data_IF_923626754866
#
_entry.id   IF_923626754866
#
_cell.length_a   1.000
_cell.length_b   1.000
_cell.length_c   1.000
_cell.angle_alpha   90.00
_cell.angle_beta   90.00
_cell.angle_gamma   90.00
#
_symmetry.space_group_name_H-M   'P 1'
#
loop_
_entity.id
_entity.type
_entity.pdbx_description
1 polymer ?
#
# COMPACT_ATOMS: atom_id res chain seq x y z
N UNK A 1 47.56 -18.16 30.92
CA UNK A 1 46.71 -18.73 31.05
C UNK A 1 45.64 -17.94 31.62
N UNK A 2 43.99 -17.91 31.39
CA UNK A 2 42.87 -17.69 31.63
C UNK A 2 42.33 -16.85 30.61
N UNK A 3 40.66 -16.76 30.72
CA UNK A 3 39.80 -16.08 29.39
C UNK A 3 39.24 -16.89 28.36
N UNK A 4 38.95 -17.93 28.46
CA UNK A 4 37.88 -19.05 28.11
C UNK A 4 37.02 -19.57 28.99
N UNK A 5 35.61 -19.56 29.35
CA UNK A 5 34.64 -19.13 28.38
C UNK A 5 33.48 -18.49 29.03
N UNK A 6 32.54 -17.56 29.31
CA UNK A 6 31.90 -17.28 28.97
C UNK A 6 30.75 -17.01 28.43
N UNK A 7 30.41 -17.95 27.42
CA UNK A 7 29.26 -17.88 27.13
C UNK A 7 27.99 -18.00 27.79
N UNK A 8 27.36 -16.93 27.15
CA UNK A 8 25.94 -16.33 28.01
C UNK A 8 24.87 -16.88 26.81
N UNK A 9 23.92 -17.66 27.36
CA UNK A 9 22.61 -18.14 26.89
C UNK A 9 21.80 -17.58 25.92
N UNK A 10 22.41 -16.18 26.17
CA UNK A 10 21.37 -15.09 25.31
C UNK A 10 21.84 -15.37 23.64
N UNK A 11 23.22 -15.65 23.44
CA UNK A 11 23.87 -15.89 21.90
C UNK A 11 23.28 -17.09 21.54
N UNK A 12 22.38 -18.59 22.27
CA UNK A 12 21.84 -19.27 21.70
C UNK A 12 20.41 -19.49 21.20
N UNK A 13 20.00 -18.19 21.50
CA UNK A 13 18.67 -17.44 21.00
C UNK A 13 18.91 -16.88 20.18
N UNK A 14 19.66 -15.90 19.55
CA UNK A 14 19.81 -15.12 18.42
C UNK A 14 19.53 -15.65 16.61
N UNK A 15 20.14 -16.82 16.68
CA UNK A 15 19.40 -17.58 14.80
C UNK A 15 18.20 -17.52 15.43
N UNK A 16 17.47 -17.84 16.14
CA UNK A 16 16.14 -18.54 16.28
C UNK A 16 15.23 -17.28 16.16
N UNK A 17 15.37 -15.94 16.63
CA UNK A 17 15.00 -14.74 16.68
C UNK A 17 15.50 -13.97 15.53
N UNK A 18 16.18 -14.51 14.81
CA UNK A 18 16.63 -13.92 13.42
C UNK A 18 15.95 -14.46 12.21
N UNK A 19 15.53 -16.07 12.61
CA UNK A 19 14.39 -16.76 11.43
C UNK A 19 13.34 -16.56 11.88
N UNK A 20 12.69 -16.21 13.11
CA UNK A 20 11.23 -15.78 13.28
C UNK A 20 11.01 -14.31 12.98
N UNK A 21 11.75 -13.12 12.98
CA UNK A 21 11.90 -11.92 12.70
C UNK A 21 11.93 -11.87 10.99
N UNK A 22 12.78 -13.24 10.84
CA UNK A 22 12.93 -12.99 8.24
C UNK A 22 11.44 -13.58 8.42
N UNK A 23 10.72 -14.50 9.14
CA UNK A 23 9.59 -15.68 8.70
C UNK A 23 8.67 -13.98 8.97
N UNK A 24 8.54 -13.67 9.96
CA UNK A 24 7.52 -12.15 10.09
C UNK A 24 7.96 -11.02 9.20
N UNK A 25 8.93 -10.57 8.79
CA UNK A 25 9.22 -9.87 7.66
C UNK A 25 8.34 -10.09 6.28
N UNK A 26 8.75 -11.60 6.16
CA UNK A 26 8.58 -11.87 4.94
C UNK A 26 7.15 -12.50 4.91
N UNK A 27 6.25 -12.67 6.18
CA UNK A 27 4.56 -12.74 5.83
C UNK A 27 4.21 -11.10 6.02
N UNK A 28 4.67 -9.73 6.39
CA UNK A 28 4.27 -8.33 6.54
C UNK A 28 4.40 -8.27 5.07
N UNK A 29 5.83 -8.40 4.55
CA UNK A 29 5.55 -8.16 2.72
C UNK A 29 4.89 -9.16 2.02
N UNK A 30 4.39 -10.42 2.18
CA UNK A 30 3.84 -10.81 0.98
C UNK A 30 2.06 -10.29 1.89
N UNK A 31 1.81 -9.88 3.04
CA UNK A 31 0.73 -9.34 3.20
C UNK A 31 0.58 -7.96 2.52
N UNK A 32 1.56 -7.31 2.72
CA UNK A 32 1.43 -6.02 1.71
C UNK A 32 1.28 -6.47 0.36
N UNK A 33 1.90 -6.94 -0.51
CA UNK A 33 1.68 -7.09 -1.87
C UNK A 33 0.45 -8.30 -1.93
N UNK A 34 -0.17 -8.64 -1.26
CA UNK A 34 -1.53 -9.62 -1.17
C UNK A 34 -2.58 -8.72 -1.19
N UNK A 35 -1.87 -7.24 -0.63
CA UNK A 35 -3.28 -6.39 -0.41
C UNK A 35 -3.36 -4.95 -2.09
N UNK A 36 -2.33 -5.35 -2.58
CA UNK A 36 -2.49 -4.83 -4.16
C UNK A 36 -3.18 -5.44 -4.46
N UNK A 37 -4.35 -4.96 -5.16
CA UNK A 37 -5.32 -5.86 -5.71
C UNK A 37 -4.85 -5.30 -7.15
N UNK A 38 -4.07 -6.63 -8.16
CA UNK A 38 -3.55 -6.37 -9.04
C UNK A 38 -4.99 -6.67 -10.20
N UNK A 39 -5.81 -5.80 -10.67
CA UNK A 39 -7.08 -5.97 -11.24
C UNK A 39 -6.91 -4.20 -11.54
N UNK A 40 -6.42 -3.50 -12.58
CA UNK A 40 -7.03 -2.64 -13.54
C UNK A 40 -8.43 -3.59 -14.06
N UNK A 41 -8.61 -4.18 -14.51
CA UNK A 41 -9.62 -4.53 -15.41
C UNK A 41 -11.18 -5.05 -14.60
N UNK A 42 -10.66 -5.49 -13.23
CA UNK A 42 -12.16 -5.29 -12.31
C UNK A 42 -12.71 -3.89 -11.86
N UNK A 43 -11.83 -2.92 -11.63
CA UNK A 43 -12.26 -1.63 -11.64
C UNK A 43 -13.08 -1.23 -12.98
N UNK A 44 -11.97 -1.04 -14.27
CA UNK A 44 -12.48 -1.54 -15.77
C UNK A 44 -14.51 -1.39 -15.48
N UNK A 45 -14.60 -2.51 -15.36
CA UNK A 45 -15.95 -3.38 -15.33
C UNK A 45 -16.95 -2.47 -14.38
N UNK A 46 -16.35 -2.62 -13.24
CA UNK A 46 -17.34 -1.68 -11.88
C UNK A 46 -17.61 -0.11 -13.16
N UNK A 47 -16.50 0.65 -13.72
CA UNK A 47 -16.67 1.99 -13.79
C UNK A 47 -17.79 1.61 -14.97
N UNK A 48 -17.96 0.61 -16.02
CA UNK A 48 -18.44 -0.03 -17.06
C UNK A 48 -19.99 0.24 -16.55
N UNK A 49 -20.41 -0.77 -15.72
CA UNK A 49 -21.73 -1.15 -15.09
C UNK A 49 -22.32 -0.22 -14.36
N UNK A 50 -21.57 0.86 -14.02
CA UNK A 50 -21.85 2.02 -13.44
C UNK A 50 -22.45 3.16 -13.99
N UNK A 51 -21.65 3.24 -15.46
CA UNK A 51 -22.01 4.16 -16.58
C UNK A 51 -23.37 3.62 -17.68
N UNK A 52 -23.39 2.06 -17.87
CA UNK A 52 -25.02 1.34 -17.82
C UNK A 52 -25.87 1.98 -16.99
N UNK A 53 -25.45 1.23 -15.56
CA UNK A 53 -26.78 2.09 -14.81
C UNK A 53 -27.23 3.54 -15.01
N UNK A 54 -26.38 4.52 -15.12
CA UNK A 54 -26.52 6.03 -15.29
C UNK A 54 -26.95 6.43 -16.77
N UNK A 55 -26.96 5.48 -17.63
CA UNK A 55 -28.00 5.38 -19.28
C UNK A 55 -26.56 5.97 -19.90
N UNK A 56 -25.37 6.08 -19.62
CA UNK A 56 -24.23 6.47 -20.16
C UNK A 56 -23.19 5.28 -21.41
N UNK A 57 -24.43 4.79 -21.93
CA UNK A 57 -23.74 3.62 -22.57
C UNK A 57 -22.91 4.01 -23.91
N UNK A 58 -21.84 3.55 -24.53
CA UNK A 58 -21.00 4.16 -25.31
C UNK A 58 -20.02 5.18 -25.25
N UNK A 59 -20.11 5.72 -23.64
CA UNK A 59 -18.82 6.40 -23.29
C UNK A 59 -17.71 5.48 -23.28
N UNK A 60 -16.60 6.44 -23.40
CA UNK A 60 -15.46 6.00 -23.56
C UNK A 60 -14.53 6.26 -22.05
N UNK A 61 -13.58 5.65 -21.22
CA UNK A 61 -12.64 5.76 -20.25
C UNK A 61 -11.53 6.71 -20.56
N UNK A 62 -11.42 7.65 -19.87
CA UNK A 62 -10.14 8.52 -21.00
C UNK A 62 -9.36 8.01 -19.39
N UNK A 63 -9.42 8.59 -18.12
CA UNK A 63 -8.81 7.89 -16.99
C UNK A 63 -9.94 7.09 -15.79
N UNK A 64 -8.73 6.31 -15.05
CA UNK A 64 -9.21 5.63 -13.86
C UNK A 64 -8.19 5.52 -12.67
N UNK A 65 -8.51 5.79 -11.77
CA UNK A 65 -7.93 5.71 -10.96
C UNK A 65 -8.27 5.28 -9.50
N UNK A 66 -7.91 4.14 -8.77
CA UNK A 66 -8.50 3.92 -7.75
C UNK A 66 -7.64 3.62 -6.00
N UNK A 67 -8.58 4.53 -4.87
CA UNK A 67 -7.94 4.52 -3.81
C UNK A 67 -8.88 3.99 -2.90
N UNK A 68 -8.06 3.13 -2.41
CA UNK A 68 -8.46 2.23 -0.83
C UNK A 68 -8.57 3.26 0.08
N UNK A 69 -10.16 3.59 0.51
CA UNK A 69 -10.36 4.28 1.64
C UNK A 69 -9.61 4.10 3.26
N UNK A 70 -9.29 5.07 4.16
CA UNK A 70 -8.91 5.04 5.34
C UNK A 70 -9.37 3.96 5.91
N UNK A 71 -8.89 3.18 6.37
CA UNK A 71 -9.32 1.87 7.23
C UNK A 71 -9.84 2.81 8.95
N UNK A 72 -8.62 3.71 9.49
CA UNK A 72 -9.02 3.53 10.65
C UNK A 72 -8.93 5.70 10.19
N UNK A 73 -9.62 6.17 11.45
CA UNK A 73 -9.44 7.65 11.63
C UNK A 73 -8.20 8.16 11.86
N UNK A 74 -6.98 7.25 12.65
CA UNK A 74 -5.89 7.75 12.80
C UNK A 74 -5.36 8.12 11.25
N UNK A 75 -5.26 6.77 10.48
CA UNK A 75 -5.16 6.76 8.94
C UNK A 75 -5.46 8.16 7.93
N UNK A 76 -6.66 8.66 8.38
CA UNK A 76 -7.48 9.62 7.77
C UNK A 76 -6.91 10.44 8.17
N UNK A 77 -6.14 11.43 9.02
CA UNK A 77 -5.79 12.43 9.70
C UNK A 77 -4.32 12.34 9.19
N UNK A 78 -3.93 11.47 9.07
CA UNK A 78 -2.64 11.35 8.67
C UNK A 78 -2.34 12.18 7.41
N UNK A 79 -2.99 11.67 6.47
CA UNK A 79 -3.71 11.93 4.59
C UNK A 79 -3.64 13.27 5.09
N UNK A 80 -5.33 13.81 5.91
CA UNK A 80 -5.34 14.89 4.99
C UNK A 80 -4.42 16.17 5.70
N UNK A 81 -3.49 15.63 6.78
CA UNK A 81 -2.48 16.33 7.86
C UNK A 81 -1.28 16.57 6.33
N UNK A 82 -0.89 15.62 5.53
CA UNK A 82 0.08 15.15 4.65
C UNK A 82 -0.69 16.41 3.22
N UNK A 83 -1.83 16.23 2.85
CA UNK A 83 -2.62 16.95 2.05
C UNK A 83 -2.30 18.66 2.20
N UNK A 84 -2.77 19.41 3.22
CA UNK A 84 -2.40 20.60 3.99
C UNK A 84 -1.23 20.83 3.84
N UNK A 85 -0.39 20.22 4.31
CA UNK A 85 1.17 20.87 4.44
C UNK A 85 1.29 20.65 3.04
N UNK A 86 1.36 19.83 2.37
CA UNK A 86 2.29 19.59 1.25
C UNK A 86 1.34 21.03 -0.09
N UNK A 87 0.43 20.87 0.27
CA UNK A 87 -0.48 22.31 -0.23
C UNK A 87 0.15 23.40 0.17
N UNK A 88 -0.25 23.41 1.33
CA UNK A 88 0.77 24.87 1.75
C UNK A 88 2.21 24.84 1.39
N UNK A 89 3.06 23.84 1.53
CA UNK A 89 5.10 24.01 0.91
C UNK A 89 4.62 24.38 -0.52
N UNK A 90 3.51 23.95 -1.26
CA UNK A 90 3.86 24.50 -2.98
C UNK A 90 3.18 26.06 -3.18
N UNK A 91 2.00 26.01 -2.46
CA UNK A 91 1.90 27.68 -2.37
C UNK A 91 2.51 28.47 -1.63
N UNK A 92 3.96 28.37 -0.92
CA UNK A 92 4.20 29.41 -0.73
C UNK A 92 5.45 29.35 -1.42
N UNK A 93 6.01 28.29 -2.33
CA UNK A 93 6.78 27.88 -3.48
C UNK A 93 6.33 28.94 -4.63
N UNK A 94 4.82 28.86 -4.86
CA UNK A 94 4.17 29.69 -5.91
C UNK A 94 3.94 31.10 -6.03
N UNK A 95 4.11 31.35 -4.47
CA UNK A 95 3.93 32.81 -4.21
C UNK A 95 5.36 33.44 -4.13
N UNK A 96 6.10 32.61 -4.33
CA UNK A 96 7.92 33.10 -3.88
C UNK A 96 8.02 33.39 -2.57
N UNK A 97 7.20 33.07 -1.87
CA UNK A 97 7.29 33.24 -0.23
C UNK A 97 8.82 32.44 0.46
N UNK A 98 9.78 33.08 1.07
CA UNK A 98 10.82 32.36 1.39
C UNK A 98 10.34 31.09 2.48
N UNK A 99 10.95 30.06 2.47
CA UNK A 99 10.59 29.00 3.12
C UNK A 99 11.12 29.13 4.67
N UNK A 100 9.92 29.43 5.83
CA UNK A 100 10.35 28.88 6.73
C UNK A 100 11.49 28.16 7.45
N UNK A 101 12.55 28.82 7.40
CA UNK A 101 13.39 28.46 8.27
C UNK A 101 13.39 27.38 9.63
N UNK A 102 12.99 25.71 9.15
CA UNK A 102 12.62 25.39 10.49
C UNK A 102 13.49 25.66 11.64
N UNK A 103 13.16 26.48 12.54
CA UNK A 103 14.12 26.19 13.60
C UNK A 103 14.84 25.05 14.13
N UNK A 104 16.31 25.51 14.00
CA UNK A 104 17.26 24.46 14.36
C UNK A 104 16.98 23.63 15.66
N UNK A 105 15.74 24.38 16.64
CA UNK A 105 15.39 23.93 18.05
C UNK A 105 14.49 23.10 18.25
N UNK A 106 13.49 22.73 17.23
CA UNK A 106 12.32 21.45 17.43
C UNK A 106 12.79 20.05 17.73
N UNK A 107 13.21 19.81 19.14
CA UNK A 107 13.82 19.05 19.41
C UNK A 107 12.33 18.18 19.67
N UNK A 108 11.92 16.58 19.40
CA UNK A 108 11.78 15.57 20.13
C UNK A 108 9.92 15.80 20.55
N UNK A 109 9.08 16.31 19.67
CA UNK A 109 7.91 15.68 19.79
C UNK A 109 7.97 14.45 19.00
N UNK A 110 8.26 13.12 19.75
CA UNK A 110 7.56 12.41 18.78
C UNK A 110 6.86 12.09 17.61
N UNK A 111 6.92 12.05 16.58
CA UNK A 111 5.90 11.79 15.80
C UNK A 111 4.91 10.74 16.11
N UNK A 112 4.70 10.24 17.24
CA UNK A 112 3.96 9.57 18.02
C UNK A 112 2.65 10.50 18.10
N UNK A 113 3.25 11.72 19.22
CA UNK A 113 2.82 12.88 19.80
C UNK A 113 2.06 13.63 19.47
N UNK A 114 2.65 14.19 18.08
CA UNK A 114 1.95 15.03 17.07
C UNK A 114 0.87 14.26 16.71
N UNK A 115 1.20 13.11 16.22
CA UNK A 115 -0.28 11.98 15.59
C UNK A 115 -1.41 11.75 16.43
N UNK A 116 -1.18 12.03 17.71
CA UNK A 116 -2.53 12.04 18.93
C UNK A 116 -3.29 13.13 19.09
N UNK A 117 -2.22 13.97 18.33
CA UNK A 117 -3.19 15.50 18.88
C UNK A 117 -3.89 16.50 17.50
N UNK A 118 -3.68 15.10 16.47
CA UNK A 118 -4.11 15.80 14.90
C UNK A 118 -5.85 15.32 15.61
N UNK A 119 -6.05 16.80 14.71
CA UNK A 119 -8.22 16.43 14.57
C UNK A 119 -8.35 17.29 13.39
N UNK A 120 -9.47 16.53 12.55
CA UNK A 120 -10.41 17.33 11.44
C UNK A 120 -11.10 16.87 11.41
N UNK A 121 -12.03 17.65 12.74
CA UNK A 121 -14.02 17.46 12.72
C UNK A 121 -14.32 17.45 11.47
N UNK A 122 -14.16 18.57 10.95
CA UNK A 122 -15.38 18.39 9.39
C UNK A 122 -14.78 17.84 8.58
N UNK A 123 -13.59 16.91 8.02
CA UNK A 123 -13.11 15.45 7.00
C UNK A 123 -13.58 14.58 7.61
N UNK A 124 -13.60 14.21 9.08
CA UNK A 124 -14.04 13.16 10.31
C UNK A 124 -15.54 12.64 10.46
N UNK A 125 -16.04 14.07 10.55
CA UNK A 125 -18.06 14.25 10.21
C UNK A 125 -18.04 13.33 9.05
N UNK A 126 -17.52 13.95 8.10
CA UNK A 126 -18.07 13.74 6.61
C UNK A 126 -18.00 12.30 6.46
N UNK A 127 -16.97 11.70 6.71
CA UNK A 127 -16.44 10.20 6.51
C UNK A 127 -17.58 9.42 7.15
N UNK A 128 -17.49 9.70 8.35
CA UNK A 128 -18.25 9.32 9.09
C UNK A 128 -20.11 9.08 8.48
N UNK A 129 -20.28 10.18 7.76
CA UNK A 129 -21.94 10.72 7.45
C UNK A 129 -21.18 9.30 6.16
N UNK A 130 -20.64 9.43 5.48
CA UNK A 130 -20.70 8.41 4.37
C UNK A 130 -20.62 7.15 4.47
N UNK A 131 -19.72 6.49 5.60
CA UNK A 131 -20.22 5.32 6.38
C UNK A 131 -21.02 4.79 6.41
N UNK A 132 -22.24 5.58 7.24
CA UNK A 132 -23.31 5.41 7.61
C UNK A 132 -24.29 5.06 6.25
N UNK A 133 -24.38 6.08 5.43
CA UNK A 133 -24.82 5.80 4.43
C UNK A 133 -24.87 4.85 3.43
N UNK A 134 -23.25 4.30 3.42
CA UNK A 134 -22.79 3.13 3.33
C UNK A 134 -22.84 2.03 3.65
N UNK A 135 -23.24 2.12 4.90
CA UNK A 135 -23.94 0.67 5.88
C UNK A 135 -25.54 0.64 5.75
N UNK A 136 -26.15 1.46 4.95
CA UNK A 136 -27.87 2.19 5.31
C UNK A 136 -27.87 0.93 3.58
N UNK A 137 -27.26 1.74 2.69
CA UNK A 137 -27.22 0.79 1.25
C UNK A 137 -27.23 -0.30 1.21
N UNK A 138 -26.03 -1.36 2.08
CA UNK A 138 -25.27 -2.43 2.02
C UNK A 138 -26.33 -2.79 3.12
N UNK A 139 -26.66 -2.62 3.79
CA UNK A 139 -28.05 -3.45 4.68
C UNK A 139 -29.21 -4.10 3.84
N UNK A 140 -29.15 -3.19 3.25
CA UNK A 140 -30.94 -3.78 2.18
C UNK A 140 -30.63 -4.93 1.16
N UNK A 141 -29.11 -5.12 1.26
CA UNK A 141 -28.97 -6.03 0.40
C UNK A 141 -28.04 -7.21 0.82
N UNK A 142 -27.62 -7.33 2.42
CA UNK A 142 -27.04 -8.18 3.06
C UNK A 142 -27.62 -8.31 4.22
N UNK A 143 -27.96 -9.58 4.78
CA UNK A 143 -28.58 -9.83 6.16
C UNK A 143 -27.85 -9.73 7.10
N UNK A 144 -26.39 -10.00 7.13
CA UNK A 144 -25.28 -9.68 8.05
C UNK A 144 -25.22 -7.80 8.51
N UNK A 145 -25.23 -7.20 7.73
CA UNK A 145 -25.19 -5.70 7.53
C UNK A 145 -26.38 -5.11 8.49
N UNK A 146 -27.80 -5.63 8.05
CA UNK A 146 -29.02 -5.38 8.99
C UNK A 146 -28.29 -5.05 10.44
N UNK A 147 -27.68 -6.78 10.68
CA UNK A 147 -27.77 -6.34 12.53
C UNK A 147 -26.31 -5.75 12.82
N UNK A 148 -25.60 -5.03 12.14
CA UNK A 148 -24.63 -3.58 11.99
C UNK A 148 -25.39 -2.44 12.28
N UNK A 149 -26.37 -2.48 11.09
CA UNK A 149 -27.51 -0.91 11.33
C UNK A 149 -28.18 -0.91 12.26
N UNK A 150 -28.81 -2.19 12.56
CA UNK A 150 -29.28 -2.65 14.18
C UNK A 150 -28.79 -2.11 15.38
N UNK A 151 -27.24 -2.67 15.53
CA UNK A 151 -26.59 -2.11 16.66
C UNK A 151 -26.15 -0.71 16.31
N UNK A 152 -25.96 0.13 15.63
CA UNK A 152 -25.78 1.49 15.16
C UNK A 152 -26.80 2.29 15.97
N UNK A 153 -27.98 1.77 15.47
CA UNK A 153 -29.45 2.04 15.94
C UNK A 153 -29.39 2.46 17.71
N UNK A 154 -28.72 1.03 18.10
CA UNK A 154 -29.16 0.98 19.59
C UNK A 154 -28.04 1.76 20.64
N UNK A 155 -26.82 2.25 19.34
CA UNK A 155 -25.45 2.35 20.14
C UNK A 155 -25.37 3.77 19.83
N UNK A 156 -25.97 4.45 19.17
CA UNK A 156 -25.85 5.92 18.66
C UNK A 156 -25.98 7.13 19.71
N UNK A 157 -27.06 6.80 20.97
CA UNK A 157 -26.69 7.63 21.75
C UNK A 157 -26.47 7.18 22.73
N UNK A 158 -25.66 6.48 22.98
CA UNK A 158 -24.80 5.89 24.21
C UNK A 158 -23.29 6.47 24.30
N UNK A 159 -22.89 7.07 25.69
CA UNK A 159 -22.02 8.05 26.18
C UNK A 159 -20.64 7.50 25.35
N UNK A 160 -20.53 5.89 25.99
CA UNK A 160 -19.25 5.16 25.54
C UNK A 160 -19.17 5.15 24.33
N UNK A 161 -20.15 4.68 23.28
CA UNK A 161 -19.81 4.87 22.07
C UNK A 161 -19.63 6.06 21.10
N UNK A 162 -20.12 7.21 21.49
CA UNK A 162 -19.88 8.72 21.34
C UNK A 162 -17.89 8.31 21.64
N UNK A 163 -17.55 8.03 22.37
CA UNK A 163 -16.35 8.85 22.81
C UNK A 163 -15.41 7.52 22.21
N UNK A 164 -16.09 6.37 21.34
CA UNK A 164 -15.34 5.76 20.71
C UNK A 164 -15.17 5.81 19.47
N UNK A 165 -16.38 6.92 18.60
CA UNK A 165 -16.29 7.54 17.27
C UNK A 165 -15.09 8.48 17.35
N UNK A 166 -15.10 9.09 18.45
CA UNK A 166 -14.09 10.15 18.03
C UNK A 166 -12.58 9.57 17.83
N UNK A 167 -12.21 8.23 17.61
CA UNK A 167 -11.18 7.57 17.53
C UNK A 167 -11.36 6.17 16.24
N UNK A 168 -12.10 5.97 16.27
CA UNK A 168 -12.75 5.34 15.23
C UNK A 168 -14.04 5.43 14.27
N UNK A 169 -14.04 4.74 13.39
CA UNK A 169 -15.10 4.26 12.37
C UNK A 169 -16.33 4.18 13.20
N UNK A 170 -17.59 4.20 12.21
CA UNK A 170 -18.86 3.27 13.40
C UNK A 170 -18.49 1.57 12.68
N UNK A 171 -18.01 1.17 11.72
CA UNK A 171 -17.90 -0.48 11.40
C UNK A 171 -16.79 -0.80 12.25
N UNK A 172 -15.94 0.09 12.79
CA UNK A 172 -14.85 -0.32 14.08
C UNK A 172 -14.65 -0.07 15.37
N UNK A 173 -15.81 0.56 15.74
CA UNK A 173 -16.27 1.20 16.93
C UNK A 173 -17.53 0.21 17.34
N UNK A 174 -18.33 -0.31 16.54
CA UNK A 174 -19.70 -1.46 16.81
C UNK A 174 -18.80 -2.53 17.14
N UNK A 175 -17.84 -3.25 16.97
CA UNK A 175 -17.59 -4.21 17.32
C UNK A 175 -16.94 -4.19 18.46
N UNK A 176 -16.40 -3.42 18.93
CA UNK A 176 -16.00 -3.22 20.23
C UNK A 176 -16.72 -2.99 21.47
N UNK A 177 -17.82 -2.88 21.03
CA UNK A 177 -18.85 -2.37 22.41
C UNK A 177 -19.93 -3.81 22.13
N UNK A 178 -20.33 -4.19 21.23
CA UNK A 178 -21.21 -5.22 20.97
C UNK A 178 -20.25 -6.82 20.72
N UNK A 179 -19.15 -7.06 20.73
CA UNK A 179 -18.54 -7.80 21.01
C UNK A 179 -18.26 -8.68 19.43
N UNK A 180 -18.70 -8.38 18.53
CA UNK A 180 -19.49 -9.00 17.29
C UNK A 180 -18.33 -8.88 16.24
N UNK A 181 -16.73 -9.69 16.48
CA UNK A 181 -16.14 -9.36 15.91
C UNK A 181 -16.06 -10.00 14.25
N UNK A 182 -17.06 -10.51 13.81
CA UNK A 182 -17.08 -11.83 12.92
C UNK A 182 -17.32 -11.16 11.44
N UNK A 183 -17.20 -9.52 11.20
CA UNK A 183 -17.04 -8.73 9.83
C UNK A 183 -15.99 -7.64 9.76
N UNK A 184 -14.97 -7.79 10.21
CA UNK A 184 -13.85 -6.50 10.35
C UNK A 184 -13.01 -6.22 9.14
N UNK A 185 -13.35 -6.83 7.75
CA UNK A 185 -12.49 -6.87 7.19
C UNK A 185 -13.50 -6.52 5.88
N UNK A 186 -14.23 -4.91 5.66
CA UNK A 186 -14.58 -4.31 4.81
C UNK A 186 -13.41 -3.71 3.76
N UNK A 187 -13.33 -3.95 2.39
CA UNK A 187 -12.57 -3.36 1.75
C UNK A 187 -13.41 -2.45 0.39
N UNK A 188 -13.26 -1.17 1.46
CA UNK A 188 -13.76 -0.18 0.55
C UNK A 188 -12.78 0.65 -0.54
N UNK A 189 -13.17 1.08 -1.12
CA UNK A 189 -12.49 2.07 -2.24
C UNK A 189 -13.24 3.33 -2.83
N UNK A 190 -12.72 4.49 -3.08
CA UNK A 190 -13.04 5.11 -4.21
C UNK A 190 -12.44 5.01 -5.29
N UNK A 191 -13.46 5.09 -6.46
CA UNK A 191 -13.22 4.72 -7.76
C UNK A 191 -13.13 6.42 -8.25
N UNK A 192 -12.23 7.09 -9.16
CA UNK A 192 -12.05 8.35 -9.47
C UNK A 192 -11.88 8.12 -11.03
N UNK A 193 -12.78 8.74 -11.78
CA UNK A 193 -12.78 8.29 -13.36
C UNK A 193 -13.21 9.57 -14.18
N UNK A 194 -12.16 9.97 -15.31
CA UNK A 194 -13.12 10.66 -16.60
C UNK A 194 -13.98 9.83 -17.76
N UNK A 195 -14.67 10.33 -18.45
CA UNK A 195 -15.30 9.63 -20.13
C UNK A 195 -15.09 10.99 -20.97
N UNK A 196 -14.88 9.98 -21.49
CA UNK A 196 -15.53 10.92 -23.29
C UNK A 196 -16.50 10.26 -24.02
N UNK A 197 -17.08 11.38 -23.86
CA UNK A 197 -18.56 11.24 -24.12
C UNK A 197 -18.51 10.79 -25.99
N UNK A 198 -20.07 9.80 -26.83
CA UNK A 198 -20.18 10.17 -28.09
C UNK A 198 -19.80 11.32 -28.79
N UNK A 199 -19.82 12.09 -28.77
CA UNK A 199 -19.60 13.72 -29.34
C UNK A 199 -17.65 13.85 -29.02
N UNK A 200 -17.13 12.70 -28.81
CA UNK A 200 -15.94 13.56 -28.23
C UNK A 200 -15.65 14.05 -26.98
N UNK A 201 -16.52 14.88 -26.23
CA UNK A 201 -16.12 15.55 -25.04
C UNK A 201 -15.67 15.04 -23.85
N UNK A 202 -14.58 15.63 -23.23
CA UNK A 202 -14.01 15.13 -22.07
C UNK A 202 -14.45 15.13 -20.68
N UNK A 203 -15.30 14.57 -19.99
CA UNK A 203 -16.25 14.66 -18.18
C UNK A 203 -15.04 15.29 -17.41
N UNK A 204 -15.96 16.43 -16.26
CA UNK A 204 -15.25 16.37 -15.02
C UNK A 204 -14.95 15.41 -14.98
N UNK A 205 -13.69 15.03 -13.68
CA UNK A 205 -13.44 13.86 -12.71
C UNK A 205 -14.64 13.72 -11.66
N UNK A 206 -15.47 12.38 -12.15
CA UNK A 206 -16.20 11.66 -11.31
C UNK A 206 -15.73 10.78 -10.58
N UNK A 207 -16.18 10.40 -8.94
CA UNK A 207 -15.98 9.59 -8.16
C UNK A 207 -17.49 9.10 -7.48
N UNK A 208 -16.69 7.57 -7.50
CA UNK A 208 -17.98 7.05 -6.73
C UNK A 208 -17.39 5.78 -6.00
N UNK A 209 -17.77 5.37 -5.01
CA UNK A 209 -17.53 4.65 -4.07
C UNK A 209 -18.28 2.65 -3.71
N UNK A 210 -17.36 2.10 -3.93
CA UNK A 210 -17.38 0.81 -4.31
C UNK A 210 -17.19 0.00 -2.76
N UNK A 211 -17.55 -0.93 -2.80
CA UNK A 211 -17.27 -2.05 -1.54
C UNK A 211 -17.13 -3.89 -2.48
N UNK A 212 -16.24 -4.37 -1.85
CA UNK A 212 -15.59 -5.77 -2.36
C UNK A 212 -15.76 -6.68 -1.57
N UNK A 213 -16.99 -7.27 -1.49
CA UNK A 213 -17.15 -8.49 -0.75
C UNK A 213 -16.53 -9.50 -1.31
N UNK A 214 -16.13 -10.31 -0.43
CA UNK A 214 -15.78 -11.67 -1.01
C UNK A 214 -16.75 -12.78 -1.55
N UNK A 215 -16.86 -13.34 -2.94
CA UNK A 215 -17.64 -14.55 -3.15
C UNK A 215 -17.58 -15.95 -2.51
N UNK A 216 -18.44 -16.02 -1.45
CA UNK A 216 -18.08 -17.88 -0.76
C UNK A 216 -18.55 -18.50 -1.81
N UNK A 217 -19.24 -18.21 -2.72
CA UNK A 217 -20.04 -19.36 -4.15
C UNK A 217 -19.32 -19.55 -5.60
N UNK A 218 -18.25 -18.99 -5.36
CA UNK A 218 -17.26 -18.57 -6.91
C UNK A 218 -15.39 -19.68 -6.64
N UNK A 219 -15.34 -20.54 -6.94
CA UNK A 219 -14.22 -20.93 -7.03
C UNK A 219 -13.14 -20.53 -8.55
N UNK A 220 -13.30 -19.10 -8.93
CA UNK A 220 -12.93 -18.71 -9.83
C UNK A 220 -12.40 -17.27 -9.95
N UNK A 221 -11.76 -16.74 -11.18
CA UNK A 221 -11.15 -15.76 -11.25
C UNK A 221 -12.18 -14.59 -10.86
N UNK A 222 -13.34 -14.80 -10.83
CA UNK A 222 -14.26 -13.53 -9.67
C UNK A 222 -14.35 -13.74 -8.56
N UNK A 223 -13.11 -13.14 -7.43
CA UNK A 223 -13.59 -13.73 -5.88
C UNK A 223 -14.35 -12.74 -5.31
N UNK A 224 -14.30 -11.65 -6.25
CA UNK A 224 -15.07 -10.13 -4.87
C UNK A 224 -16.48 -10.05 -5.79
N UNK A 225 -18.09 -10.00 -5.11
CA UNK A 225 -18.70 -9.28 -5.51
C UNK A 225 -18.29 -7.86 -5.26
N UNK A 226 -18.56 -7.12 -6.62
CA UNK A 226 -18.34 -5.41 -6.13
C UNK A 226 -19.64 -4.70 -6.15
N UNK A 227 -20.24 -4.07 -4.93
CA UNK A 227 -21.05 -3.35 -4.92
C UNK A 227 -21.22 -2.04 -4.84
N UNK A 228 -21.58 -1.01 -5.84
CA UNK A 228 -21.40 0.47 -5.75
C UNK A 228 -22.73 1.05 -4.71
N UNK A 229 -21.86 1.83 -3.67
CA UNK A 229 -22.34 1.92 -2.64
C UNK A 229 -22.78 3.60 -3.02
N UNK A 230 -22.25 4.67 -3.39
CA UNK A 230 -22.55 5.96 -3.57
C UNK A 230 -21.85 6.33 -4.82
N UNK A 231 -22.46 7.81 -5.67
CA UNK A 231 -21.92 8.44 -5.98
C UNK A 231 -21.40 9.60 -5.06
N UNK A 232 -19.93 10.14 -5.67
CA UNK A 232 -19.35 11.08 -4.22
C UNK A 232 -18.87 12.18 -5.49
N UNK A 233 -18.88 13.48 -4.96
CA UNK A 233 -18.36 14.81 -5.12
C UNK A 233 -16.49 14.55 -4.91
N UNK A 234 -15.83 14.17 -6.35
CA UNK A 234 -14.08 14.33 -6.41
C UNK A 234 -13.62 15.30 -5.67
N UNK A 235 -14.13 16.46 -5.71
CA UNK A 235 -13.40 17.60 -5.46
C UNK A 235 -14.04 17.75 -3.94
N UNK A 236 -14.76 17.58 -2.69
CA UNK A 236 -14.66 16.75 -1.58
C UNK A 236 -14.05 15.67 -1.22
N UNK A 237 -13.26 14.98 -1.75
CA UNK A 237 -12.17 13.60 -1.58
C UNK A 237 -10.79 14.49 -1.99
N UNK A 238 -10.47 15.41 -2.83
CA UNK A 238 -8.92 15.73 -2.42
C UNK A 238 -8.44 16.03 -0.96
N UNK A 239 -9.01 16.47 -0.10
CA UNK A 239 -8.42 16.54 1.40
C UNK A 239 -7.58 15.02 1.68
N UNK A 240 -7.99 14.44 0.98
CA UNK A 240 -6.99 12.65 1.39
C UNK A 240 -6.63 12.09 0.18
N UNK A 241 -7.15 11.80 -0.90
CA UNK A 241 -6.62 11.23 -2.12
C UNK A 241 -5.37 12.09 -2.64
N UNK A 242 -5.01 13.59 -2.08
CA UNK A 242 -4.12 13.79 -2.84
C UNK A 242 -2.52 13.49 -2.46
N UNK A 243 -2.70 13.36 -1.10
CA UNK A 243 -1.25 12.62 -0.16
C UNK A 243 -1.31 11.34 -0.72
N UNK A 244 -2.32 10.29 -1.22
CA UNK A 244 -1.59 9.14 -2.09
C UNK A 244 -0.95 9.38 -3.49
N UNK A 245 -1.54 10.15 -4.25
CA UNK A 245 -1.63 10.56 -5.52
C UNK A 245 0.35 11.00 -5.17
N UNK A 246 0.62 12.12 -4.61
CA UNK A 246 1.97 12.22 -3.73
C UNK A 246 3.13 10.93 -3.52
N UNK A 247 2.43 10.17 -2.65
CA UNK A 247 2.86 8.84 -2.64
C UNK A 247 3.52 8.08 -3.41
N UNK A 248 2.44 7.94 -4.37
CA UNK A 248 2.56 6.97 -5.77
C UNK A 248 3.34 7.32 -6.24
N UNK A 249 3.40 9.04 -6.59
CA UNK A 249 4.60 9.28 -7.70
C UNK A 249 6.08 9.53 -6.78
N UNK A 250 6.23 9.22 -5.59
CA UNK A 250 7.20 9.83 -5.07
C UNK A 250 8.16 8.23 -5.11
N UNK A 251 7.10 6.98 -4.83
CA UNK A 251 7.72 5.83 -5.17
C UNK A 251 8.13 5.52 -6.56
N UNK A 252 7.34 6.04 -7.09
CA UNK A 252 7.35 6.05 -8.86
C UNK A 252 8.73 6.12 -9.07
N UNK A 253 9.51 7.45 -8.74
CA UNK A 253 10.26 7.75 -9.23
C UNK A 253 11.59 7.69 -8.24
N UNK A 254 11.66 6.93 -6.59
CA UNK A 254 12.37 5.98 -6.19
C UNK A 254 12.70 4.53 -7.13
N UNK A 255 11.57 3.87 -7.49
CA UNK A 255 11.31 2.47 -7.94
C UNK A 255 12.41 2.85 -9.23
N UNK A 256 12.41 3.93 -10.01
CA UNK A 256 13.15 4.34 -11.27
C UNK A 256 14.38 4.07 -10.89
N UNK A 257 14.91 5.20 -9.92
CA UNK A 257 16.38 5.40 -9.22
C UNK A 257 16.97 4.29 -8.92
N UNK A 258 16.17 3.30 -8.56
CA UNK A 258 16.30 1.91 -8.05
C UNK A 258 16.77 0.89 -8.88
N UNK A 259 15.69 0.92 -10.28
CA UNK A 259 16.13 0.37 -11.22
C UNK A 259 17.39 1.00 -12.38
N UNK A 260 17.56 2.07 -12.32
CA UNK A 260 18.99 2.62 -12.35
C UNK A 260 20.33 2.11 -11.84
N UNK A 261 20.01 2.29 -10.70
CA UNK A 261 21.12 1.43 -9.43
C UNK A 261 21.48 0.26 -9.72
N UNK A 262 20.00 -0.89 -9.74
CA UNK A 262 20.43 -2.17 -10.50
C UNK A 262 21.32 -2.14 -11.01
N UNK A 263 20.60 -1.90 -12.40
CA UNK A 263 21.46 -2.14 -14.29
C UNK A 263 22.93 -1.77 -14.21
N UNK A 264 23.52 -0.58 -13.32
CA UNK A 264 24.62 0.10 -12.80
C UNK A 264 25.26 -0.94 -12.27
N UNK A 265 25.02 -1.76 -11.40
CA UNK A 265 25.38 -2.85 -10.39
C UNK A 265 25.61 -3.90 -11.21
N UNK A 266 25.00 -4.33 -11.87
CA UNK A 266 24.57 -5.39 -12.86
C UNK A 266 25.81 -5.34 -13.96
N UNK A 267 26.22 -4.31 -14.72
CA UNK A 267 26.50 -3.80 -15.66
C UNK A 267 27.84 -4.18 -15.13
N UNK A 268 28.32 -3.39 -14.07
CA UNK A 268 29.91 -3.44 -12.98
C UNK A 268 29.93 -4.92 -13.01
N UNK A 269 29.12 -6.08 -12.43
CA UNK A 269 29.44 -7.04 -12.14
C UNK A 269 30.05 -7.82 -13.38
N UNK A 270 29.12 -7.45 -14.65
CA UNK A 270 29.68 -8.35 -15.86
C UNK A 270 30.98 -7.98 -16.04
N UNK A 271 31.23 -6.75 -16.30
CA UNK A 271 32.54 -6.40 -16.30
C UNK A 271 33.71 -6.75 -15.39
N UNK A 272 33.35 -7.01 -14.52
CA UNK A 272 34.21 -7.56 -13.45
C UNK A 272 34.45 -9.35 -13.45
N UNK A 273 33.11 -10.00 -14.14
CA UNK A 273 33.18 -11.24 -14.34
C UNK A 273 34.18 -11.29 -15.24
N UNK A 274 33.66 -10.29 -16.63
CA UNK A 274 34.53 -11.17 -17.86
C UNK A 274 36.11 -10.78 -17.97
N UNK A 275 36.48 -9.66 -17.10
CA UNK A 275 37.68 -9.41 -16.56
C UNK A 275 38.27 -10.57 -15.64
N UNK A 276 37.92 -11.08 -14.41
CA UNK A 276 38.26 -11.82 -13.71
C UNK A 276 38.08 -13.59 -15.10
N UNK A 277 37.52 -13.38 -15.83
CA UNK A 277 37.34 -14.78 -16.41
C UNK A 277 38.12 -14.42 -17.68
N UNK A 278 38.90 -14.00 -17.70
CA UNK A 278 40.08 -13.44 -19.04
C UNK A 278 41.30 -13.91 -18.48
N UNK A 279 41.21 -12.71 -17.12
CA UNK A 279 42.67 -13.71 -16.04
C UNK A 279 42.96 -14.98 -15.66
N UNK A 280 41.72 -15.80 -15.37
CA UNK A 280 41.80 -17.56 -15.43
C UNK A 280 41.87 -18.20 -16.71
N UNK A 281 41.57 -17.36 -17.45
CA UNK A 281 41.86 -18.25 -19.24
C UNK A 281 43.29 -17.93 -19.75
N UNK A 282 43.71 -16.71 -19.14
CA UNK A 282 45.03 -16.50 -19.45
C UNK A 282 46.35 -17.35 -18.49
N UNK A 283 45.78 -17.77 -17.08
CA UNK A 283 46.88 -18.15 -16.90
C UNK A 283 46.23 -20.08 -16.92
N UNK A 284 45.21 -20.31 -17.44
CA UNK A 284 45.00 -21.68 -17.65
C UNK A 284 46.21 -21.73 -19.23
N UNK A 285 46.22 -20.69 -19.72
CA UNK A 285 46.88 -21.51 -20.91
C UNK A 285 48.15 -20.88 -21.15
N UNK A 286 48.76 -20.26 -19.71
CA UNK A 286 49.99 -20.43 -19.30
C UNK A 286 50.83 -21.74 -18.71
N UNK A 287 49.72 -22.54 -18.09
CA UNK A 287 49.67 -24.09 -17.46
C UNK A 287 50.10 -24.50 -18.71
N UNK A 288 48.96 -24.38 -19.29
CA UNK A 288 49.30 -25.59 -20.48
C UNK A 288 50.19 -25.50 -21.45
N UNK A 289 50.91 -24.02 -21.74
CA UNK A 289 51.46 -24.05 -22.84
C UNK A 289 53.24 -24.71 -21.97
N UNK A 290 53.19 -24.43 -20.26
CA UNK A 290 54.62 -25.24 -19.55
C UNK A 290 54.19 -26.49 -19.66
N UNK A 291 53.15 -27.23 -19.65
CA UNK A 291 53.00 -28.14 -19.85
C UNK A 291 53.28 -29.03 -21.23
N UNK A 292 52.94 -28.34 -21.98
CA UNK A 292 53.49 -28.65 -23.67
C UNK A 292 55.10 -28.74 -23.68
N UNK A 293 55.28 -27.36 -23.17
CA UNK A 293 57.37 -27.17 -22.80
C UNK A 293 58.14 -28.31 -21.95
N UNK A 294 57.59 -28.71 -20.66
CA UNK A 294 57.91 -29.53 -20.06
C UNK A 294 56.64 -30.89 -19.53
N UNK A 295 56.95 -31.61 -20.95
CA UNK A 295 56.18 -32.67 -20.73
C UNK A 295 56.15 -34.05 -19.56
N UNK A 296 55.57 -34.37 -18.59
CA UNK A 296 55.87 -35.10 -17.61
C UNK A 296 56.60 -35.89 -17.89
N UNK A 297 57.41 -36.26 -17.52
CA UNK A 297 58.14 -37.54 -17.27
C UNK A 297 57.07 -39.06 -17.80
N UNK A 298 57.40 -39.70 -19.07
CA UNK A 298 56.56 -41.05 -18.19
C UNK A 298 56.61 -41.79 -17.25
N UNK A 299 55.68 -42.05 -16.65
CA UNK A 299 56.08 -42.89 -15.14
C UNK A 299 56.21 -43.98 -15.31
N UNK A 300 58.06 -44.12 -15.01
CA UNK A 300 58.33 -45.65 -14.79
C UNK A 300 57.46 -46.86 -14.43
N UNK A 301 56.73 -47.43 -15.54
CA UNK A 301 55.95 -48.72 -15.03
C UNK A 301 57.23 -49.14 -14.29
N UNK A 302 57.08 -49.50 -12.89
CA UNK A 302 57.47 -50.39 -11.89
C UNK A 302 57.69 -52.13 -12.58
N UNK A 303 58.25 -52.49 -12.99
CA UNK A 303 58.03 -54.06 -13.24
C UNK A 303 57.35 -54.86 -12.38
N UNK A 304 56.53 -56.23 -12.22
CA UNK A 304 56.08 -56.90 -11.36
C UNK A 304 57.12 -57.85 -10.38
#
# INVERSE_FOLDING_TARGET
MLFLNSFSPLLSFLPIVLVVFSFWLIARKKQDKQRNISRKDDVWYVVKEYLKLTDRQGYRLADLSLYPRPKTIASLREYVDTTRRTLQEENSRLLGLPKEKKPWKVKLTPDFVRRKNLSFPKEEEYHKKLELTTLEVISEKLSDFQLYLQAYNSLKDQKEFQELLKQFFICEAIPKISKRRSLLLRSRYLVCFRTISRSGTLSEWEAIEIELFKNPKKRGKEKYKILFTAAVDYRKELHWIYSMQLRYFKDKIEARKNSEKHKANYIRRQKVRAFFGHLIFENCMVKMIRRLRNPPKPKEVKPA
#
